data_IF_211252200505
#
_entry.id   IF_211252200505
#
_cell.length_a   1.000
_cell.length_b   1.000
_cell.length_c   1.000
_cell.angle_alpha   90.00
_cell.angle_beta   90.00
_cell.angle_gamma   90.00
#
_symmetry.space_group_name_H-M   'P 1'
#
loop_
_entity.id
_entity.type
_entity.pdbx_description
1 polymer ?
#
# COMPACT_ATOMS: atom_id res chain seq x y z
N UNK A 1 10.48 -21.24 33.92
CA UNK A 1 11.24 -19.72 33.85
C UNK A 1 11.51 -19.58 35.24
N UNK A 2 12.87 -19.08 35.74
CA UNK A 2 13.56 -19.11 37.00
C UNK A 2 13.49 -17.59 36.92
N UNK A 3 12.76 -16.85 37.77
CA UNK A 3 12.62 -15.39 37.81
C UNK A 3 13.09 -14.70 39.49
N UNK A 4 14.39 -14.52 39.68
CA UNK A 4 14.62 -13.60 40.87
C UNK A 4 14.44 -12.20 41.11
N UNK A 5 13.23 -11.94 41.95
CA UNK A 5 13.13 -10.51 42.05
C UNK A 5 13.90 -10.23 43.43
N UNK A 6 14.17 -8.89 43.04
CA UNK A 6 15.13 -8.19 44.10
C UNK A 6 14.02 -7.09 44.45
N UNK A 7 13.53 -6.82 45.95
CA UNK A 7 12.93 -6.17 46.76
C UNK A 7 13.53 -4.93 47.56
N UNK A 8 12.83 -3.91 47.58
CA UNK A 8 13.29 -2.77 48.22
C UNK A 8 12.00 -2.18 49.46
N UNK A 9 12.59 -1.85 50.57
CA UNK A 9 11.07 -1.39 51.04
C UNK A 9 9.74 -2.31 51.47
N UNK A 10 9.79 -3.68 50.65
CA UNK A 10 8.59 -4.81 50.59
C UNK A 10 8.26 -4.59 48.93
N UNK A 11 8.73 -3.77 48.09
CA UNK A 11 7.95 -3.78 46.92
C UNK A 11 8.96 -4.11 45.77
N UNK A 12 9.07 -4.89 44.91
CA UNK A 12 9.55 -4.98 43.52
C UNK A 12 10.41 -4.06 43.32
N UNK A 13 11.33 -4.02 43.08
CA UNK A 13 12.54 -2.93 42.69
C UNK A 13 13.03 -3.85 41.05
N UNK A 14 13.87 -5.19 40.82
CA UNK A 14 14.76 -5.59 40.10
C UNK A 14 13.56 -6.85 39.48
N UNK A 15 14.51 -7.13 38.62
CA UNK A 15 14.22 -8.79 38.52
C UNK A 15 15.14 -9.28 37.59
N UNK A 16 15.67 -10.21 38.21
CA UNK A 16 16.81 -10.89 37.27
C UNK A 16 16.05 -12.30 36.48
N UNK A 17 16.49 -12.71 35.00
CA UNK A 17 16.07 -13.52 34.17
C UNK A 17 16.99 -14.34 33.72
N UNK A 18 16.93 -15.24 33.15
CA UNK A 18 18.15 -15.84 32.16
C UNK A 18 17.77 -14.96 30.83
N UNK A 19 19.35 -14.43 30.22
CA UNK A 19 19.47 -14.31 29.01
C UNK A 19 18.95 -14.83 28.51
N UNK A 20 18.73 -15.68 27.88
CA UNK A 20 17.92 -16.23 26.86
C UNK A 20 16.00 -15.65 27.01
N UNK A 21 15.82 -15.50 28.01
CA UNK A 21 14.27 -15.35 28.41
C UNK A 21 14.13 -13.47 28.17
N UNK A 22 14.84 -13.15 28.36
CA UNK A 22 15.12 -11.49 28.12
C UNK A 22 15.43 -11.02 26.57
N UNK A 23 16.04 -11.71 25.72
CA UNK A 23 16.01 -12.12 24.25
C UNK A 23 14.51 -11.95 23.94
N UNK A 24 14.10 -13.35 24.42
CA UNK A 24 12.85 -13.70 24.08
C UNK A 24 11.96 -12.45 24.11
N UNK A 25 11.75 -12.16 25.33
CA UNK A 25 11.21 -10.77 25.51
C UNK A 25 11.14 -9.44 25.18
N UNK A 26 12.29 -9.30 24.75
CA UNK A 26 12.82 -7.90 23.84
C UNK A 26 12.72 -8.32 22.68
N UNK A 27 12.65 -9.51 21.90
CA UNK A 27 12.04 -9.81 20.62
C UNK A 27 10.26 -9.50 20.88
N UNK A 28 9.51 -9.76 21.09
CA UNK A 28 8.08 -9.98 21.84
C UNK A 28 8.04 -8.21 21.93
N UNK A 29 8.55 -7.37 22.30
CA UNK A 29 8.53 -6.07 22.49
C UNK A 29 8.91 -4.87 20.82
N UNK A 30 9.58 -5.67 20.52
CA UNK A 30 10.05 -5.12 18.85
C UNK A 30 8.63 -5.21 17.78
N UNK A 31 8.81 -6.64 18.13
CA UNK A 31 7.50 -7.22 16.91
C UNK A 31 6.13 -6.72 17.61
N UNK A 32 5.77 -6.09 18.65
CA UNK A 32 4.51 -4.95 19.04
C UNK A 32 4.60 -3.54 18.80
N UNK A 33 6.08 -2.91 18.79
CA UNK A 33 5.95 -2.08 17.96
C UNK A 33 6.23 -2.14 16.56
N UNK A 34 6.08 -2.88 15.94
CA UNK A 34 6.25 -3.15 14.70
C UNK A 34 4.88 -2.76 14.27
N UNK A 35 3.94 -3.68 14.58
CA UNK A 35 2.08 -4.04 14.60
C UNK A 35 2.03 -2.43 15.03
N UNK A 36 2.30 -1.65 15.90
CA UNK A 36 1.66 -0.58 16.22
C UNK A 36 2.19 0.89 14.91
N UNK A 37 3.01 0.63 14.45
CA UNK A 37 3.88 1.21 13.38
C UNK A 37 2.80 0.92 12.17
N UNK A 38 2.60 -0.43 12.06
CA UNK A 38 1.47 -0.98 10.64
C UNK A 38 0.27 -0.47 10.96
N UNK A 39 -0.23 -0.27 11.85
CA UNK A 39 -1.66 0.23 12.72
C UNK A 39 -1.45 1.48 12.32
N UNK A 40 -0.66 2.21 12.74
CA UNK A 40 -0.67 3.99 12.29
C UNK A 40 -0.51 4.72 11.04
N UNK A 41 -0.24 3.60 9.82
CA UNK A 41 0.21 3.69 8.78
C UNK A 41 -1.36 3.20 7.93
N UNK A 42 -1.96 2.25 8.62
CA UNK A 42 -3.10 1.81 8.14
C UNK A 42 -4.29 2.93 8.38
N UNK A 43 -4.04 3.80 9.76
CA UNK A 43 -5.02 4.75 9.94
C UNK A 43 -4.84 6.22 9.17
N UNK A 44 -3.57 6.17 8.95
CA UNK A 44 -3.11 7.47 7.85
C UNK A 44 -4.23 7.17 6.47
N UNK A 45 -4.07 5.91 6.25
CA UNK A 45 -4.38 5.52 4.46
C UNK A 45 -5.62 5.86 4.68
N UNK A 46 -6.66 5.10 6.00
CA UNK A 46 -8.19 5.53 6.49
C UNK A 46 -8.50 7.15 6.05
N UNK A 47 -7.69 7.98 6.94
CA UNK A 47 -7.76 9.05 6.95
C UNK A 47 -7.44 10.25 5.74
N UNK A 48 -7.14 9.15 4.80
CA UNK A 48 -6.65 9.88 3.83
C UNK A 48 -5.68 10.42 3.20
N UNK A 49 -4.56 10.41 4.50
CA UNK A 49 -3.04 10.65 3.97
C UNK A 49 -2.04 10.58 3.27
N UNK A 50 -2.39 8.96 3.00
CA UNK A 50 -1.79 7.98 2.07
C UNK A 50 -2.68 7.49 1.15
N UNK A 51 -2.55 7.42 -0.33
CA UNK A 51 -3.23 7.04 -1.11
C UNK A 51 -2.85 4.82 -1.32
N UNK A 52 -3.21 4.17 -0.25
CA UNK A 52 -3.38 2.91 -0.64
C UNK A 52 -3.57 2.10 -1.91
N UNK A 53 -2.83 1.44 -2.74
CA UNK A 53 -3.37 0.64 -4.24
C UNK A 53 -3.99 -0.65 -3.47
N UNK A 54 -5.42 -0.54 -4.20
CA UNK A 54 -5.90 -2.21 -4.06
C UNK A 54 -5.28 -3.34 -4.45
N UNK A 55 -4.80 -4.29 -3.88
CA UNK A 55 -4.50 -5.40 -4.15
C UNK A 55 -4.65 -6.30 -5.48
N UNK A 56 -6.00 -6.30 -5.80
CA UNK A 56 -6.85 -5.96 -7.18
C UNK A 56 -5.88 -5.47 -8.30
N UNK A 57 -5.68 -4.78 -8.55
CA UNK A 57 -4.88 -3.95 -9.09
C UNK A 57 -3.22 -4.01 -9.11
N UNK A 58 -2.51 -4.36 -7.92
CA UNK A 58 -1.46 -4.41 -7.54
C UNK A 58 -1.39 -6.12 -8.47
N UNK A 59 -1.98 -6.90 -8.07
CA UNK A 59 -2.19 -8.52 -8.23
C UNK A 59 -2.28 -8.55 -10.27
N UNK A 60 -3.06 -7.54 -10.72
CA UNK A 60 -2.96 -7.31 -12.30
C UNK A 60 -2.03 -7.13 -13.00
N UNK A 61 -1.05 -5.73 -12.42
CA UNK A 61 -0.05 -5.21 -12.64
C UNK A 61 1.37 -6.21 -13.08
N UNK A 62 1.22 -7.12 -11.67
CA UNK A 62 2.38 -8.07 -11.51
C UNK A 62 1.98 -9.08 -12.59
N UNK A 63 0.89 -9.42 -13.02
CA UNK A 63 0.11 -10.99 -14.10
C UNK A 63 0.45 -10.24 -16.01
N UNK A 64 1.50 -8.55 -15.80
CA UNK A 64 1.66 -7.94 -16.92
C UNK A 64 0.38 -7.20 -17.43
N UNK A 65 -0.99 -6.89 -16.72
CA UNK A 65 -1.50 -6.07 -16.54
C UNK A 65 -1.14 -4.18 -17.16
N UNK A 66 -1.57 -3.45 -18.19
CA UNK A 66 -0.88 -2.26 -18.03
C UNK A 66 -1.50 -1.40 -16.68
N UNK A 67 -1.10 -0.61 -16.00
CA UNK A 67 -1.09 0.12 -14.77
C UNK A 67 -2.71 0.72 -15.18
N UNK A 68 -2.94 1.27 -16.45
CA UNK A 68 -4.29 2.42 -16.96
C UNK A 68 -5.25 1.14 -16.80
N UNK A 69 -5.17 0.18 -17.65
CA UNK A 69 -5.84 -1.19 -17.70
C UNK A 69 -6.45 -1.94 -15.96
N UNK A 70 -5.49 -1.76 -15.16
CA UNK A 70 -5.87 -2.52 -13.70
C UNK A 70 -6.64 -1.40 -13.15
N UNK A 71 -6.18 0.00 -12.92
CA UNK A 71 -7.15 0.65 -12.13
C UNK A 71 -8.24 1.48 -13.20
N UNK A 72 -8.13 0.84 -14.59
CA UNK A 72 -9.48 1.09 -14.81
C UNK A 72 -10.72 0.04 -14.65
N UNK A 73 -9.98 -1.45 -14.35
CA UNK A 73 -11.04 -2.10 -14.48
C UNK A 73 -11.50 -2.12 -13.28
N UNK A 74 -10.75 -1.57 -12.21
CA UNK A 74 -10.66 -1.45 -10.97
C UNK A 74 -12.05 -0.53 -10.32
N UNK A 75 -12.04 0.40 -11.30
CA UNK A 75 -13.04 1.70 -10.99
C UNK A 75 -14.40 1.51 -11.96
N UNK A 76 -14.41 0.37 -12.40
CA UNK A 76 -15.29 -0.43 -13.57
C UNK A 76 -16.09 0.62 -14.29
N UNK A 77 -14.55 1.34 -15.00
CA UNK A 77 -15.01 2.23 -16.10
C UNK A 77 -14.38 1.44 -17.29
N UNK A 78 -15.61 1.73 -18.51
CA UNK A 78 -15.32 0.90 -20.03
C UNK A 78 -14.24 1.57 -20.58
N UNK A 79 -13.67 1.23 -21.72
CA UNK A 79 -12.57 1.94 -22.14
C UNK A 79 -13.06 2.59 -23.56
N UNK A 80 -14.25 2.76 -24.02
CA UNK A 80 -14.57 3.59 -24.72
C UNK A 80 -15.38 5.04 -24.09
N UNK A 81 -15.70 4.59 -22.53
CA UNK A 81 -16.45 5.81 -21.83
C UNK A 81 -15.12 6.53 -21.24
N UNK A 82 -13.93 5.88 -20.89
CA UNK A 82 -12.41 6.52 -20.79
C UNK A 82 -11.78 7.37 -22.00
N UNK A 83 -11.83 6.43 -22.72
CA UNK A 83 -11.30 7.72 -23.92
C UNK A 83 -12.49 8.79 -24.53
N UNK A 84 -13.29 8.55 -24.15
CA UNK A 84 -14.30 9.85 -24.85
C UNK A 84 -14.50 10.67 -24.02
N UNK A 85 -14.51 10.66 -22.19
CA UNK A 85 -13.94 11.26 -21.36
C UNK A 85 -12.71 12.30 -21.41
N UNK A 86 -11.68 11.61 -21.96
CA UNK A 86 -10.16 12.24 -21.77
C UNK A 86 -10.16 12.75 -23.49
N UNK A 87 -11.18 12.44 -24.07
CA UNK A 87 -10.72 13.34 -25.32
C UNK A 87 -9.92 12.40 -26.67
N UNK A 88 -9.78 10.88 -26.55
CA UNK A 88 -8.96 10.14 -27.40
C UNK A 88 -10.01 9.18 -28.13
N UNK A 89 -9.02 8.72 -28.92
CA UNK A 89 -10.00 7.31 -29.69
C UNK A 89 -9.86 6.04 -28.81
N UNK A 90 -10.71 5.05 -28.96
CA UNK A 90 -10.66 3.70 -28.42
C UNK A 90 -9.76 2.94 -28.89
N UNK A 91 -9.28 3.24 -30.00
CA UNK A 91 -8.31 2.47 -30.38
C UNK A 91 -6.88 2.87 -29.92
N UNK A 92 -6.70 4.22 -29.32
CA UNK A 92 -5.53 4.67 -29.26
C UNK A 92 -5.45 4.69 -27.94
N UNK A 93 -6.41 4.29 -26.83
CA UNK A 93 -6.41 4.14 -25.59
C UNK A 93 -6.28 2.98 -25.41
N UNK A 94 -6.56 1.43 -26.42
CA UNK A 94 -6.63 -0.01 -26.40
C UNK A 94 -5.07 -0.11 -27.12
N UNK A 95 -4.36 0.77 -27.44
CA UNK A 95 -2.66 0.59 -27.92
C UNK A 95 -1.74 1.16 -26.68
N UNK A 96 -2.36 1.87 -25.95
CA UNK A 96 -1.79 2.07 -24.78
C UNK A 96 -1.88 1.30 -23.63
N UNK A 97 -2.76 0.60 -23.11
CA UNK A 97 -3.18 -0.43 -22.65
C UNK A 97 -2.47 -1.33 -23.09
N UNK A 98 -2.67 -2.11 -23.84
CA UNK A 98 -1.39 -3.12 -24.92
C UNK A 98 0.02 -2.59 -25.47
N UNK A 99 0.80 -1.51 -24.55
CA UNK A 99 2.11 -1.39 -24.52
C UNK A 99 2.36 -0.79 -26.07
N UNK A 100 1.75 -0.78 -26.91
CA UNK A 100 2.12 -0.71 -28.30
C UNK A 100 2.09 0.95 -28.72
N UNK A 101 1.95 1.94 -28.18
CA UNK A 101 2.03 2.87 -27.43
C UNK A 101 2.57 3.92 -26.31
N UNK A 102 3.07 4.60 -26.31
CA UNK A 102 3.88 5.37 -24.71
C UNK A 102 2.55 6.36 -25.08
N UNK A 103 1.74 6.90 -23.43
CA UNK A 103 0.83 7.68 -23.35
C UNK A 103 1.84 8.63 -23.11
N UNK A 104 1.40 10.53 -23.68
CA UNK A 104 2.16 11.67 -23.53
C UNK A 104 1.47 11.61 -22.01
N UNK A 105 2.87 13.04 -21.37
CA UNK A 105 2.48 13.60 -19.89
C UNK A 105 0.81 13.57 -19.62
N UNK A 106 0.28 14.37 -20.71
CA UNK A 106 -0.91 15.03 -20.88
C UNK A 106 -2.30 14.01 -20.77
N UNK A 107 -1.45 12.82 -21.42
CA UNK A 107 -2.88 12.06 -21.30
C UNK A 107 -2.84 11.08 -19.88
N UNK A 108 -1.69 10.86 -19.20
CA UNK A 108 -1.43 10.57 -18.77
C UNK A 108 -2.23 10.99 -17.42
N UNK A 109 -2.15 12.49 -17.22
CA UNK A 109 -2.57 13.63 -16.39
C UNK A 109 -3.98 12.88 -16.32
N UNK A 110 -4.36 13.23 -17.47
CA UNK A 110 -5.95 13.12 -17.70
C UNK A 110 -6.43 11.56 -17.17
N UNK A 111 -6.01 10.70 -17.39
CA UNK A 111 -6.28 9.36 -17.26
C UNK A 111 -6.35 8.93 -15.96
N UNK A 112 -5.37 9.79 -14.95
CA UNK A 112 -5.28 9.89 -13.83
C UNK A 112 -6.67 10.63 -12.71
N UNK A 113 -6.68 11.76 -13.15
CA UNK A 113 -7.92 12.58 -13.16
C UNK A 113 -9.25 11.74 -13.16
N UNK A 114 -9.54 11.12 -14.36
CA UNK A 114 -10.93 10.50 -14.47
C UNK A 114 -11.17 9.10 -13.99
N UNK A 115 -9.84 8.79 -13.20
CA UNK A 115 -10.11 7.57 -12.53
C UNK A 115 -9.51 7.99 -10.74
N UNK A 116 -9.37 9.08 -10.97
CA UNK A 116 -9.32 9.56 -9.36
C UNK A 116 -7.94 8.99 -8.39
N UNK A 117 -6.75 8.70 -9.26
CA UNK A 117 -5.97 8.46 -8.77
C UNK A 117 -4.55 9.05 -9.21
N UNK A 118 -3.22 9.23 -8.14
CA UNK A 118 -1.98 9.87 -8.80
C UNK A 118 -1.49 9.52 -9.72
N UNK A 119 -1.12 10.41 -10.84
CA UNK A 119 -0.01 9.82 -11.75
C UNK A 119 1.26 9.28 -11.71
N UNK A 120 1.47 9.30 -10.40
CA UNK A 120 2.88 8.26 -9.77
C UNK A 120 2.07 6.54 -9.83
N UNK A 121 0.67 6.35 -9.97
CA UNK A 121 0.38 5.14 -10.00
C UNK A 121 0.49 4.59 -11.24
N UNK A 122 0.31 5.18 -12.10
CA UNK A 122 0.40 5.31 -13.84
C UNK A 122 1.57 4.82 -14.48
N UNK A 123 2.78 4.99 -13.80
CA UNK A 123 4.26 4.71 -13.81
C UNK A 123 4.90 3.94 -13.70
#
# INVERSE_FOLDING_TARGET
>A
MTVQIIEKNGKPEWAVIPYGEYQKLHAALEDADDIKDIEANLKAIQEGAEIAVPGEVTFAVLEGTSPIRAWREYRQVKMNELAKRIGISAAYLSQIENGKRNPTVDTLKAVARELNIDVDMLI
#
